data_IF_875408825189
#
_entry.id   IF_875408825189
#
_cell.length_a   1.000
_cell.length_b   1.000
_cell.length_c   1.000
_cell.angle_alpha   90.00
_cell.angle_beta   90.00
_cell.angle_gamma   90.00
#
_symmetry.space_group_name_H-M   'P 1'
#
loop_
_entity.id
_entity.type
_entity.pdbx_description
1 polymer ?
#
# COMPACT_ATOMS: atom_id res chain seq x y z
N UNK A 1 -15.19 1.46 -7.52
CA UNK A 1 -14.11 1.50 -9.35
C UNK A 1 -13.43 0.11 -8.62
N UNK A 2 -14.34 -1.38 -9.43
CA UNK A 2 -13.70 -1.69 -9.86
C UNK A 2 -12.34 -2.18 -10.28
N UNK A 3 -11.01 -2.63 -9.07
CA UNK A 3 -9.92 -2.38 -10.10
C UNK A 3 -9.52 -4.54 -9.68
N UNK A 4 -9.24 -4.41 -10.95
CA UNK A 4 -8.27 -5.59 -11.54
C UNK A 4 -7.27 -5.75 -12.10
N UNK A 5 -6.31 -5.16 -11.92
CA UNK A 5 -4.72 -4.62 -12.66
C UNK A 5 -3.30 -5.77 -12.06
N UNK A 6 -2.65 -5.79 -12.54
CA UNK A 6 -1.00 -6.16 -12.40
C UNK A 6 -0.18 -4.63 -12.29
N UNK A 7 0.41 -4.91 -11.13
CA UNK A 7 1.31 -3.86 -10.70
C UNK A 7 2.58 -4.25 -9.71
N UNK A 8 3.93 -3.14 -10.26
CA UNK A 8 4.95 -3.92 -9.05
C UNK A 8 4.58 -2.99 -7.48
N UNK A 9 5.24 -4.07 -6.92
CA UNK A 9 5.07 -3.79 -4.90
C UNK A 9 5.31 -2.01 -4.65
N UNK A 10 6.78 -1.90 -5.43
CA UNK A 10 7.35 -0.37 -5.45
C UNK A 10 5.65 0.82 -5.55
N UNK A 11 5.39 0.32 -6.67
CA UNK A 11 4.15 1.39 -7.08
C UNK A 11 2.97 0.94 -6.01
N UNK A 12 2.75 -0.02 -5.41
CA UNK A 12 1.60 -0.06 -4.41
C UNK A 12 1.93 0.34 -3.21
N UNK A 13 3.59 0.36 -2.74
CA UNK A 13 3.83 0.84 -1.48
C UNK A 13 3.86 2.29 -1.39
N UNK A 14 3.59 3.22 -2.52
CA UNK A 14 3.69 4.86 -2.89
C UNK A 14 2.49 4.74 -2.66
N UNK A 15 1.25 4.36 -3.42
CA UNK A 15 0.24 4.16 -2.93
C UNK A 15 -0.14 4.16 -1.37
N UNK A 16 0.36 3.30 -0.95
CA UNK A 16 0.04 3.27 0.75
C UNK A 16 0.65 4.65 1.23
N UNK A 17 1.44 4.69 1.33
CA UNK A 17 2.12 6.11 1.57
C UNK A 17 1.39 7.03 1.06
N UNK A 18 1.01 7.70 0.09
CA UNK A 18 0.11 9.06 -0.29
C UNK A 18 -0.90 9.05 0.45
N UNK A 19 -2.01 7.23 0.58
CA UNK A 19 -3.25 7.78 1.28
C UNK A 19 -3.04 7.89 2.62
N UNK A 20 -1.33 6.95 3.78
CA UNK A 20 -1.67 6.91 4.93
C UNK A 20 -1.30 7.73 6.05
N UNK A 21 0.10 8.07 5.06
CA UNK A 21 1.20 8.63 6.07
C UNK A 21 2.37 9.67 5.15
N UNK A 22 1.99 9.80 4.23
CA UNK A 22 3.01 11.18 3.26
C UNK A 22 3.46 12.42 4.18
N UNK A 23 2.64 12.56 4.84
CA UNK A 23 2.66 14.06 5.90
C UNK A 23 3.54 14.12 6.92
N UNK A 24 4.24 12.40 7.51
CA UNK A 24 4.67 12.48 8.70
C UNK A 24 5.54 10.75 8.98
N UNK A 25 6.20 10.48 7.65
CA UNK A 25 6.51 9.52 7.30
C UNK A 25 8.14 10.10 7.40
N UNK A 26 9.13 9.59 8.55
CA UNK A 26 10.34 9.42 8.49
C UNK A 26 11.12 9.30 7.13
N UNK A 27 11.93 10.93 6.93
CA UNK A 27 12.37 11.09 5.72
C UNK A 27 13.59 9.59 5.44
N UNK A 28 14.56 8.78 5.90
CA UNK A 28 14.84 7.71 6.11
C UNK A 28 13.84 6.76 5.90
N UNK A 29 12.86 6.48 6.70
CA UNK A 29 11.85 5.28 6.11
C UNK A 29 10.98 5.62 4.52
N UNK A 30 10.89 6.72 4.04
CA UNK A 30 10.49 6.81 2.98
C UNK A 30 11.77 6.40 1.68
N UNK A 31 12.69 6.68 1.84
CA UNK A 31 13.67 6.17 0.55
C UNK A 31 13.83 4.72 0.86
N UNK A 32 13.39 4.10 2.03
CA UNK A 32 13.97 2.45 2.15
C UNK A 32 12.49 2.28 1.52
N UNK A 33 12.68 1.05 0.53
CA UNK A 33 11.92 0.50 -0.75
C UNK A 33 11.16 -0.82 0.19
N UNK A 34 11.74 -0.91 1.15
CA UNK A 34 11.27 -2.39 2.43
C UNK A 34 10.54 -1.95 3.30
N UNK A 35 10.47 -0.50 3.58
CA UNK A 35 9.48 -0.11 4.69
C UNK A 35 7.68 0.20 3.94
N UNK A 36 7.59 -0.40 4.98
CA UNK A 36 5.75 -0.23 5.15
C UNK A 36 5.39 0.45 6.26
N UNK A 37 3.78 1.26 5.56
CA UNK A 37 2.93 1.47 7.08
C UNK A 37 1.93 0.05 7.22
N UNK A 38 1.80 -0.28 8.78
CA UNK A 38 1.25 -1.31 8.92
C UNK A 38 -0.13 -0.88 10.35
N UNK A 39 -1.11 -1.36 9.73
CA UNK A 39 -2.31 -1.01 10.82
C UNK A 39 -3.28 -2.03 11.06
N UNK A 40 -3.14 -3.13 12.18
CA UNK A 40 -4.06 -4.04 12.43
C UNK A 40 -5.51 -3.47 13.33
N UNK A 41 -6.16 -3.57 12.43
CA UNK A 41 -7.78 -3.47 13.07
C UNK A 41 -8.64 -3.35 12.36
N UNK A 42 -9.93 -3.30 12.72
CA UNK A 42 -11.26 -3.43 11.37
C UNK A 42 -11.15 -1.97 10.51
N UNK A 43 -11.30 -0.58 11.28
CA UNK A 43 -10.73 0.59 10.45
C UNK A 43 -9.76 1.11 10.32
N UNK A 44 -9.47 1.12 8.67
CA UNK A 44 -8.38 1.35 8.03
C UNK A 44 -6.94 0.37 8.07
N UNK A 45 -7.61 -1.00 8.35
CA UNK A 45 -6.22 -1.85 8.01
C UNK A 45 -5.63 -2.01 7.11
N UNK A 46 -4.10 -1.96 7.54
CA UNK A 46 -3.10 -2.10 6.19
C UNK A 46 -2.37 -3.24 6.84
N UNK A 47 -2.36 -4.70 6.34
CA UNK A 47 -2.04 -5.90 6.84
C UNK A 47 -0.98 -6.25 5.64
N UNK A 48 0.17 -6.64 6.51
CA UNK A 48 1.19 -6.80 5.33
C UNK A 48 1.88 -8.48 6.25
N UNK A 49 1.88 -9.55 4.97
CA UNK A 49 2.02 -10.50 4.79
C UNK A 49 3.35 -11.00 4.31
N UNK A 50 3.98 -11.12 5.15
CA UNK A 50 5.54 -11.48 4.80
C UNK A 50 6.57 -12.37 5.54
N UNK A 51 7.43 -12.94 4.66
CA UNK A 51 8.55 -14.14 5.82
C UNK A 51 9.25 -13.59 6.58
N UNK A 52 9.43 -12.21 6.40
CA UNK A 52 10.31 -11.30 7.21
C UNK A 52 10.00 -9.92 7.67
N UNK A 53 9.90 -9.49 8.81
CA UNK A 53 9.28 -8.60 9.22
C UNK A 53 9.66 -7.94 10.27
N UNK A 54 10.28 -6.76 10.50
CA UNK A 54 11.05 -6.39 11.87
C UNK A 54 10.51 -4.65 11.75
N UNK A 55 9.84 -4.73 13.56
CA UNK A 55 8.97 -2.63 13.58
C UNK A 55 10.33 -2.26 13.70
N UNK A 56 10.29 -0.90 13.08
CA UNK A 56 11.25 0.34 12.88
C UNK A 56 10.79 0.78 14.43
N UNK A 57 9.10 1.40 14.36
CA UNK A 57 8.76 2.31 15.28
C UNK A 57 7.01 2.65 14.89
N UNK A 58 6.59 3.11 15.76
CA UNK A 58 5.31 3.75 15.61
C UNK A 58 4.96 5.37 15.74
N UNK A 59 4.47 5.75 14.37
CA UNK A 59 4.21 7.18 14.42
C UNK A 59 2.87 7.80 14.00
N UNK A 60 1.75 8.60 14.98
CA UNK A 60 0.74 8.49 14.78
C UNK A 60 -0.04 7.76 14.71
N UNK A 61 -0.04 6.24 15.67
CA UNK A 61 -0.80 5.21 15.32
C UNK A 61 -0.50 4.60 14.29
N UNK A 62 0.44 4.67 13.33
CA UNK A 62 0.87 3.81 12.30
C UNK A 62 2.41 3.00 12.71
N UNK A 63 2.08 1.93 12.62
CA UNK A 63 3.76 1.41 12.78
C UNK A 63 4.52 0.61 11.67
N UNK A 64 5.45 1.63 11.24
CA UNK A 64 6.52 1.13 10.58
C UNK A 64 7.05 -0.03 10.58
N UNK A 65 7.18 -1.18 9.21
CA UNK A 65 7.73 -2.01 9.22
C UNK A 65 8.74 -2.50 8.13
N UNK A 66 9.96 -2.83 8.53
CA UNK A 66 10.78 -3.62 7.12
C UNK A 66 10.05 -4.56 7.14
N UNK A 67 9.89 -5.08 5.97
CA UNK A 67 9.27 -6.50 5.29
C UNK A 67 9.96 -6.74 4.08
N UNK A 68 10.39 -7.90 3.88
CA UNK A 68 10.91 -8.71 2.62
C UNK A 68 10.11 -10.11 2.53
N UNK A 69 10.26 -10.29 1.05
CA UNK A 69 9.29 -11.61 0.52
C UNK A 69 8.42 -11.41 0.67
N UNK A 70 7.27 -10.05 0.48
CA UNK A 70 6.03 -9.87 0.52
C UNK A 70 5.10 -10.59 -0.17
N UNK A 71 4.37 -11.51 0.00
CA UNK A 71 3.18 -12.23 -0.01
C UNK A 71 1.68 -11.65 -0.87
N UNK A 72 1.74 -10.60 0.46
CA UNK A 72 0.22 -10.01 0.33
C UNK A 72 0.48 -8.88 1.10
N UNK A 73 -0.53 -7.88 0.53
CA UNK A 73 -0.70 -6.54 1.13
C UNK A 73 -2.30 -6.35 0.84
N UNK A 74 -3.28 -6.35 2.34
CA UNK A 74 -4.44 -5.73 2.50
C UNK A 74 -4.25 -4.35 2.66
N UNK A 75 -5.37 -3.07 2.28
CA UNK A 75 -5.56 -2.54 2.25
C UNK A 75 -7.00 -1.57 2.57
N UNK A 76 -7.70 -1.33 3.83
CA UNK A 76 -8.46 -0.73 3.94
C UNK A 76 -8.44 0.54 4.40
N UNK A 77 -9.17 1.87 3.36
CA UNK A 77 -9.61 2.86 4.00
C UNK A 77 -10.40 3.24 5.33
N UNK A 78 -9.83 4.35 6.31
CA UNK A 78 -10.55 4.83 7.13
C UNK A 78 -12.31 4.74 6.97
N UNK A 79 -12.43 5.51 5.93
CA UNK A 79 -14.00 5.39 5.21
C UNK A 79 -14.64 4.24 4.91
N UNK A 80 -13.70 3.24 4.68
CA UNK A 80 -14.18 1.79 4.03
C UNK A 80 -14.79 1.85 2.89
N UNK A 81 -14.20 2.94 1.95
CA UNK A 81 -15.20 3.60 0.45
C UNK A 81 -14.18 2.48 -0.40
N UNK A 82 -12.50 2.37 0.06
CA UNK A 82 -11.34 1.12 -0.50
C UNK A 82 -11.07 0.33 0.42
N UNK A 83 -11.40 -0.99 -0.56
CA UNK A 83 -10.85 -2.07 -0.46
C UNK A 83 -9.66 -2.97 -1.39
N UNK A 84 -8.42 -2.73 -0.87
CA UNK A 84 -7.29 -3.28 -1.91
C UNK A 84 -6.80 -4.88 -1.52
N UNK A 85 -6.34 -5.41 -2.47
CA UNK A 85 -5.81 -6.38 -1.73
C UNK A 85 -4.54 -6.74 -2.90
N UNK A 86 -2.81 -5.89 -3.21
CA UNK A 86 -1.85 -6.92 -3.97
C UNK A 86 -1.66 -8.65 -3.05
N UNK A 87 -1.80 -9.18 -4.40
CA UNK A 87 -1.15 -10.51 -4.36
C UNK A 87 0.25 -10.85 -5.55
N UNK A 88 1.30 -11.21 -5.07
CA UNK A 88 2.26 -11.74 -5.29
C UNK A 88 2.01 -12.43 -6.53
N UNK A 89 2.78 -12.34 -7.57
CA UNK A 89 2.43 -13.37 -8.69
C UNK A 89 3.77 -13.93 -9.15
N UNK A 90 5.15 -12.89 -8.82
CA UNK A 90 6.26 -13.32 -9.27
C UNK A 90 6.92 -11.85 -8.99
N UNK A 91 8.35 -12.37 -8.38
CA UNK A 91 9.47 -11.26 -7.58
C UNK A 91 8.49 -10.02 -7.17
N UNK A 92 8.33 -9.25 -7.66
CA UNK A 92 7.99 -7.76 -7.31
C UNK A 92 6.76 -7.58 -7.66
N UNK A 93 6.23 -8.21 -8.63
CA UNK A 93 5.30 -7.91 -9.62
C UNK A 93 3.82 -8.96 -9.15
N UNK A 94 2.90 -8.08 -8.79
CA UNK A 94 1.58 -8.43 -8.19
C UNK A 94 0.34 -8.09 -8.73
N UNK A 95 -0.69 -8.72 -8.60
CA UNK A 95 -2.15 -8.68 -8.54
C UNK A 95 -2.77 -7.51 -7.61
N UNK A 96 -3.55 -6.77 -8.19
CA UNK A 96 -4.34 -5.53 -7.64
C UNK A 96 -5.48 -5.97 -7.48
N UNK A 97 -6.13 -5.88 -6.62
CA UNK A 97 -7.70 -6.40 -6.69
C UNK A 97 -8.79 -5.68 -5.87
N UNK A 98 -9.93 -5.14 -5.93
CA UNK A 98 -10.84 -4.87 -5.04
C UNK A 98 -11.84 -3.16 -5.42
N UNK A 99 -11.85 -2.47 -4.65
CA UNK A 99 -12.28 -1.60 -4.97
C UNK A 99 -12.30 -0.13 -4.19
N UNK A 100 -11.68 0.88 -5.39
CA UNK A 100 -11.41 1.66 -4.96
C UNK A 100 -12.39 3.24 -5.32
N UNK A 101 -12.25 4.18 -4.25
CA UNK A 101 -13.46 5.23 -4.19
C UNK A 101 -12.40 6.09 -5.18
N UNK A 102 -12.92 7.47 -5.68
CA UNK A 102 -12.39 8.32 -6.65
C UNK A 102 -11.27 8.69 -5.80
N UNK A 103 -11.19 8.79 -5.12
CA UNK A 103 -9.72 9.84 -4.70
C UNK A 103 -8.43 8.96 -4.11
N UNK A 104 -9.24 7.28 -4.14
CA UNK A 104 -7.71 6.43 -4.06
C UNK A 104 -7.45 6.07 -5.75
N UNK A 105 -8.62 6.40 -6.65
CA UNK A 105 -8.06 6.29 -8.02
C UNK A 105 -6.81 7.19 -8.18
N UNK A 106 -6.66 8.75 -7.87
CA UNK A 106 -6.25 9.40 -8.04
C UNK A 106 -4.69 9.55 -7.29
N UNK A 107 -4.96 8.82 -6.29
CA UNK A 107 -3.43 8.20 -5.46
C UNK A 107 -2.92 6.99 -6.50
N UNK A 108 -3.51 6.16 -7.05
CA UNK A 108 -2.79 5.02 -7.69
C UNK A 108 -2.74 5.57 -9.19
N UNK A 109 -3.21 6.72 -9.61
CA UNK A 109 -2.62 6.66 -10.91
C UNK A 109 -1.21 7.49 -10.01
N UNK A 110 -1.38 8.99 -9.01
CA UNK A 110 -0.15 9.30 -8.98
C UNK A 110 0.98 8.71 -8.37
N UNK A 111 0.55 7.40 -7.92
CA UNK A 111 1.60 5.95 -7.25
C UNK A 111 2.55 5.73 -8.68
N UNK A 112 1.37 5.60 -10.13
CA UNK A 112 1.82 4.80 -10.96
C UNK A 112 1.25 3.54 -10.83
N UNK A 113 0.31 3.38 -10.34
CA UNK A 113 -0.66 1.60 -10.35
C UNK A 113 -0.92 1.55 -11.83
N UNK A 114 -2.15 2.91 -11.66
CA UNK A 114 -3.30 2.73 -13.28
C UNK A 114 -2.91 4.05 -13.80
N UNK A 115 -2.51 3.51 -15.47
CA UNK A 115 -2.09 4.84 -16.24
C UNK A 115 -3.32 5.47 -16.15
N UNK A 116 -3.06 7.13 -16.46
CA UNK A 116 -4.01 7.59 -16.82
C UNK A 116 -4.46 7.20 -18.26
N UNK A 117 -5.46 7.14 -18.62
CA UNK A 117 -6.95 7.01 -20.17
C UNK A 117 -5.96 8.40 -20.93
N UNK A 118 -5.04 8.13 -21.72
CA UNK A 118 -5.09 8.91 -22.81
C UNK A 118 -6.12 9.26 -23.31
N UNK A 119 -6.69 10.99 -23.37
CA UNK A 119 -7.79 10.92 -24.16
C UNK A 119 -6.89 11.74 -25.13
#
# INVERSE_FOLDING_TARGET
MKINISCKLKAFRKFLILNVCQSFIPKEWNVDEEVFPERIGEEGAIIIEAKYKELLGVVKGIKFIKAKEILRIVYNSKSGRTKLTWVRIKNDNGKLIGEASVNSIINLVLAGVVEPVKV
#
